data_IF_349604188268
#
_entry.id   IF_349604188268
#
_cell.length_a   1.000
_cell.length_b   1.000
_cell.length_c   1.000
_cell.angle_alpha   90.00
_cell.angle_beta   90.00
_cell.angle_gamma   90.00
#
_symmetry.space_group_name_H-M   'P 1'
#
loop_
_entity.id
_entity.type
_entity.pdbx_description
1 polymer ?
#
# COMPACT_ATOMS: atom_id res chain seq x y z
N UNK A 1 -8.67 -13.92 11.20
CA UNK A 1 -9.49 -14.13 10.24
C UNK A 1 -10.24 -13.07 9.39
N UNK A 2 -10.53 -12.95 8.43
CA UNK A 2 -11.29 -11.45 7.79
C UNK A 2 -12.79 -11.52 7.35
N UNK A 3 -13.63 -10.61 7.44
CA UNK A 3 -14.94 -10.92 7.98
C UNK A 3 -14.75 -10.65 6.41
N UNK A 4 -15.86 -11.60 5.67
CA UNK A 4 -16.56 -11.17 4.14
C UNK A 4 -17.43 -10.67 4.30
N UNK A 5 -18.12 -10.10 3.47
CA UNK A 5 -19.01 -8.95 2.94
C UNK A 5 -20.85 -9.84 3.65
N UNK A 6 -20.47 -11.58 3.39
CA UNK A 6 -21.76 -12.19 3.52
C UNK A 6 -21.91 -12.36 5.14
N UNK A 7 -21.10 -12.64 5.95
CA UNK A 7 -20.73 -12.41 7.41
C UNK A 7 -21.65 -10.71 7.90
N UNK A 8 -20.29 -9.67 7.01
CA UNK A 8 -20.92 -8.69 7.66
C UNK A 8 -22.27 -8.34 7.55
N UNK A 9 -23.07 -8.83 6.17
CA UNK A 9 -24.46 -8.13 6.52
C UNK A 9 -25.34 -9.18 7.32
N UNK A 10 -25.19 -10.23 7.51
CA UNK A 10 -25.37 -11.07 8.47
C UNK A 10 -25.05 -10.55 9.87
N UNK A 11 -24.39 -9.98 10.33
CA UNK A 11 -24.15 -9.60 11.54
C UNK A 11 -24.92 -7.88 11.86
N UNK A 12 -24.65 -7.41 11.03
CA UNK A 12 -25.16 -5.60 11.24
C UNK A 12 -26.79 -6.25 10.56
N UNK A 13 -27.37 -7.31 10.26
CA UNK A 13 -28.87 -7.42 10.12
C UNK A 13 -29.51 -8.37 11.49
N UNK A 14 -28.66 -8.83 11.91
CA UNK A 14 -28.51 -9.72 13.61
C UNK A 14 -29.30 -11.28 13.30
N UNK A 15 -28.55 -11.34 12.05
CA UNK A 15 -28.67 -13.06 11.80
C UNK A 15 -27.47 -14.01 12.09
N UNK A 16 -26.35 -12.78 12.33
CA UNK A 16 -25.54 -14.23 12.48
C UNK A 16 -24.50 -13.41 13.98
N UNK A 17 -23.60 -14.06 14.33
CA UNK A 17 -22.80 -13.76 15.35
C UNK A 17 -21.42 -13.64 15.19
N UNK A 18 -20.40 -13.21 15.19
CA UNK A 18 -18.99 -13.06 14.66
C UNK A 18 -17.87 -14.01 15.13
N UNK A 19 -17.55 -15.26 14.69
CA UNK A 19 -16.71 -15.75 15.20
C UNK A 19 -15.74 -15.56 16.58
N UNK A 20 -15.42 -14.34 16.13
CA UNK A 20 -14.18 -13.65 16.90
C UNK A 20 -14.54 -12.73 17.99
N UNK A 21 -16.18 -12.53 18.61
CA UNK A 21 -17.38 -11.83 19.17
C UNK A 21 -16.42 -12.20 20.71
N UNK A 22 -16.02 -11.73 21.55
CA UNK A 22 -15.79 -12.32 22.98
C UNK A 22 -16.77 -12.07 23.73
N UNK A 23 -16.49 -12.98 24.95
CA UNK A 23 -17.77 -13.63 25.93
C UNK A 23 -17.85 -12.06 27.04
N UNK A 24 -18.65 -11.36 26.86
CA UNK A 24 -19.24 -10.10 27.67
C UNK A 24 -18.84 -9.00 26.42
N UNK A 25 -18.50 -8.97 25.52
CA UNK A 25 -18.30 -8.31 24.92
C UNK A 25 -19.62 -7.33 23.79
N UNK A 26 -19.84 -6.23 23.85
CA UNK A 26 -21.06 -6.07 23.14
C UNK A 26 -20.94 -5.86 21.78
N UNK A 27 -22.17 -5.29 20.78
CA UNK A 27 -21.72 -5.48 19.48
C UNK A 27 -20.86 -4.06 18.91
N UNK A 28 -21.02 -3.12 20.00
CA UNK A 28 -21.20 -1.75 19.50
C UNK A 28 -19.07 -1.46 20.25
N UNK A 29 -18.68 -2.40 21.10
CA UNK A 29 -17.15 -2.90 21.82
C UNK A 29 -16.46 -3.40 20.48
N UNK A 30 -17.11 -4.68 19.59
CA UNK A 30 -16.49 -5.37 19.22
C UNK A 30 -16.31 -4.35 17.78
N UNK A 31 -17.37 -3.46 17.38
CA UNK A 31 -17.34 -3.15 16.05
C UNK A 31 -15.74 -1.78 16.39
N UNK A 32 -16.25 -1.33 17.58
CA UNK A 32 -14.71 -0.17 17.87
C UNK A 32 -13.40 -0.89 17.75
N UNK A 33 -13.47 -2.38 18.34
CA UNK A 33 -11.63 -3.22 18.37
C UNK A 33 -11.81 -3.19 16.84
N UNK A 34 -12.85 -3.61 15.91
CA UNK A 34 -12.39 -4.24 14.59
C UNK A 34 -11.86 -2.78 13.77
N UNK A 35 -12.18 -1.80 14.14
CA UNK A 35 -11.99 -0.43 13.61
C UNK A 35 -10.71 0.42 14.18
N UNK A 36 -10.38 -0.10 15.52
CA UNK A 36 -8.85 0.68 15.88
C UNK A 36 -7.99 -0.19 15.19
N UNK A 37 -8.31 -1.57 15.05
CA UNK A 37 -7.24 -2.43 14.24
C UNK A 37 -7.06 -2.30 13.13
N UNK A 38 -8.13 -1.91 12.39
CA UNK A 38 -7.92 -0.80 10.72
C UNK A 38 -7.42 0.02 11.22
N UNK A 39 -7.30 0.70 11.94
CA UNK A 39 -6.98 1.91 11.54
C UNK A 39 -5.19 1.66 12.08
N UNK A 40 -5.23 1.29 13.35
CA UNK A 40 -3.60 0.52 13.65
C UNK A 40 -2.59 0.39 11.96
N UNK A 41 -3.49 -0.36 11.33
CA UNK A 41 -3.03 -0.90 9.86
C UNK A 41 -2.93 -0.15 9.13
N UNK A 42 -3.46 0.60 8.88
CA UNK A 42 -3.44 1.78 8.34
C UNK A 42 -1.88 2.81 8.61
N UNK A 43 -2.02 3.12 9.67
CA UNK A 43 -1.07 4.15 10.46
C UNK A 43 0.28 3.33 10.17
N UNK A 44 0.29 1.93 10.05
CA UNK A 44 1.54 1.09 9.69
C UNK A 44 2.07 1.01 8.65
N UNK A 45 0.89 1.29 7.88
CA UNK A 45 1.23 1.07 6.28
C UNK A 45 1.53 2.82 5.93
N UNK A 46 0.76 3.95 6.48
CA UNK A 46 1.55 5.33 6.19
C UNK A 46 2.56 5.07 7.09
N UNK A 47 3.43 4.41 7.74
CA UNK A 47 4.51 4.81 8.22
C UNK A 47 5.66 4.05 7.02
N UNK A 48 5.63 3.45 5.82
CA UNK A 48 6.56 2.79 5.39
C UNK A 48 6.42 3.75 3.75
N UNK A 49 5.55 4.78 4.26
CA UNK A 49 5.84 6.20 2.95
C UNK A 49 6.91 6.53 3.08
N UNK A 50 8.35 6.74 2.45
CA UNK A 50 9.29 7.33 2.65
C UNK A 50 9.08 8.43 0.99
N UNK A 51 9.44 9.92 1.64
CA UNK A 51 9.17 11.49 0.79
C UNK A 51 10.55 11.16 -0.14
N UNK A 52 10.65 10.92 -0.99
CA UNK A 52 11.40 11.13 -2.17
C UNK A 52 12.97 12.16 -2.25
N UNK A 53 12.52 12.81 -2.00
CA UNK A 53 13.80 14.12 -1.12
C UNK A 53 14.66 13.41 0.18
N UNK A 54 13.86 12.32 1.06
CA UNK A 54 14.84 11.93 2.21
C UNK A 54 15.37 11.12 1.84
N UNK A 55 14.87 9.81 1.06
CA UNK A 55 15.78 8.81 0.36
C UNK A 55 15.09 8.32 -1.02
N UNK A 56 16.14 8.06 -2.34
CA UNK A 56 15.70 7.67 -3.35
C UNK A 56 15.21 6.51 -3.27
N UNK A 57 14.47 5.50 -3.98
CA UNK A 57 14.27 4.16 -3.89
C UNK A 57 15.34 3.00 -4.50
N UNK A 58 16.00 1.75 -4.38
CA UNK A 58 16.71 1.19 -5.27
C UNK A 58 16.33 1.22 -6.21
N UNK A 59 17.26 1.34 -7.29
CA UNK A 59 17.75 1.08 -8.50
C UNK A 59 16.81 -0.32 -9.32
N UNK A 60 15.77 0.08 -10.09
CA UNK A 60 15.42 -1.20 -10.98
C UNK A 60 14.77 -2.06 -10.19
N UNK A 61 13.58 -1.43 -9.08
CA UNK A 61 13.24 -2.30 -8.19
C UNK A 61 11.71 -1.74 -8.37
N UNK A 62 10.82 -2.58 -8.48
CA UNK A 62 9.19 -2.13 -8.41
C UNK A 62 8.92 -1.53 -7.10
N UNK A 63 8.65 -0.44 -7.10
CA UNK A 63 8.31 0.32 -6.02
C UNK A 63 6.87 1.38 -6.61
N UNK A 64 5.90 1.73 -5.32
CA UNK A 64 4.69 2.86 -5.28
C UNK A 64 5.47 4.27 -5.34
N UNK A 65 5.10 4.36 -6.49
CA UNK A 65 5.23 5.65 -6.42
C UNK A 65 4.15 7.11 -6.20
N UNK A 66 3.93 8.27 -5.85
CA UNK A 66 3.17 8.81 -5.01
C UNK A 66 3.27 10.11 -5.91
N UNK A 67 2.72 10.27 -7.08
CA UNK A 67 2.57 11.90 -8.14
C UNK A 67 1.57 12.45 -7.21
N UNK A 68 2.26 13.80 -7.01
CA UNK A 68 1.37 14.88 -6.61
C UNK A 68 0.28 16.09 -7.33
N UNK A 69 0.15 15.21 -8.79
CA UNK A 69 -0.47 16.04 -9.54
C UNK A 69 -1.83 15.61 -10.13
N UNK A 70 -2.55 14.44 -9.57
CA UNK A 70 -3.37 13.56 -9.58
C UNK A 70 -3.95 12.15 -9.60
N UNK A 71 -2.84 11.37 -9.97
CA UNK A 71 -2.93 10.71 -10.46
C UNK A 71 -3.09 9.56 -9.39
N UNK A 72 -2.32 10.10 -8.36
CA UNK A 72 -2.27 9.13 -7.22
C UNK A 72 -1.09 8.02 -6.82
N UNK A 73 -1.47 7.28 -6.75
CA UNK A 73 0.07 5.88 -6.27
C UNK A 73 -0.02 5.25 -8.05
N UNK A 74 1.05 5.80 -8.43
CA UNK A 74 1.50 4.48 -9.47
C UNK A 74 2.36 3.09 -9.21
N UNK A 75 2.72 2.13 -10.07
CA UNK A 75 3.75 1.03 -9.95
C UNK A 75 4.94 1.92 -11.25
N UNK A 76 5.90 1.80 -10.63
CA UNK A 76 7.54 2.01 -11.28
C UNK A 76 8.29 2.23 -10.63
N UNK A 77 9.53 2.79 -10.99
CA UNK A 77 10.88 2.08 -10.60
C UNK A 77 12.23 3.00 -11.61
N UNK A 78 13.11 3.39 -11.03
CA UNK A 78 13.83 4.20 -10.37
C UNK A 78 15.30 3.51 -11.60
N UNK A 79 14.84 3.75 -13.30
CA UNK A 79 16.02 3.08 -13.96
C UNK A 79 17.11 3.89 -14.01
N UNK A 80 18.32 3.01 -13.80
CA UNK A 80 19.83 4.35 -13.86
C UNK A 80 20.29 4.27 -15.44
N UNK A 81 20.36 5.24 -16.04
CA UNK A 81 21.35 5.01 -17.27
C UNK A 81 22.44 4.44 -17.64
N UNK A 82 23.11 4.10 -18.60
CA UNK A 82 24.32 3.21 -18.42
C UNK A 82 24.73 3.49 -20.09
N UNK A 83 26.32 4.12 -19.88
CA UNK A 83 26.76 4.32 -20.60
C UNK A 83 27.34 3.24 -22.17
N UNK A 84 27.75 3.31 -23.00
CA UNK A 84 28.19 2.01 -24.07
C UNK A 84 29.05 1.32 -23.23
N UNK A 85 29.57 1.60 -22.43
CA UNK A 85 30.63 0.57 -21.22
C UNK A 85 29.89 0.33 -20.15
N UNK A 86 28.93 0.00 -19.82
CA UNK A 86 28.32 -0.19 -18.88
C UNK A 86 28.64 0.24 -17.59
N UNK A 87 29.32 1.24 -17.53
CA UNK A 87 29.26 2.32 -16.30
C UNK A 87 28.33 3.00 -16.53
N UNK A 88 27.88 2.92 -15.07
CA UNK A 88 26.89 4.11 -13.94
C UNK A 88 26.99 5.28 -14.69
N UNK A 89 26.52 6.25 -15.49
CA UNK A 89 26.58 7.64 -15.42
C UNK A 89 25.80 8.48 -14.57
N UNK A 90 24.83 7.91 -13.52
CA UNK A 90 24.39 8.96 -12.34
C UNK A 90 23.35 9.66 -13.20
N UNK A 91 23.08 9.18 -14.25
CA UNK A 91 21.88 9.54 -14.29
C UNK A 91 20.78 8.64 -13.95
N UNK A 92 19.71 8.96 -14.39
CA UNK A 92 18.81 8.15 -14.05
C UNK A 92 17.21 8.30 -14.63
N UNK A 93 16.15 8.05 -14.66
CA UNK A 93 14.83 8.55 -14.98
C UNK A 93 13.51 7.36 -14.15
N UNK A 94 12.74 8.43 -14.13
CA UNK A 94 11.52 7.36 -13.80
C UNK A 94 10.82 6.56 -14.74
N UNK A 95 10.60 5.01 -14.59
CA UNK A 95 9.66 4.16 -15.18
C UNK A 95 8.70 3.73 -14.71
N UNK A 96 7.19 3.85 -15.49
CA UNK A 96 5.84 3.28 -15.08
C UNK A 96 5.34 2.04 -15.79
N UNK A 97 4.79 1.41 -15.04
CA UNK A 97 3.89 0.16 -15.78
C UNK A 97 2.69 0.84 -16.30
N UNK A 98 2.32 1.95 -16.30
CA UNK A 98 1.30 2.53 -17.28
C UNK A 98 1.92 2.98 -18.36
N UNK A 99 2.92 3.11 -18.32
CA UNK A 99 3.19 4.36 -19.94
C UNK A 99 4.25 4.85 -19.39
N UNK A 100 4.77 5.85 -20.58
CA UNK A 100 4.84 7.13 -20.54
C UNK A 100 3.85 8.27 -19.92
N UNK A 101 4.15 8.78 -18.81
CA UNK A 101 3.44 9.97 -17.98
C UNK A 101 3.83 11.28 -18.64
N UNK A 102 3.38 11.70 -18.91
CA UNK A 102 4.08 13.75 -18.90
C UNK A 102 3.64 14.49 -17.63
N UNK A 103 3.98 15.46 -17.28
CA UNK A 103 3.95 16.62 -16.11
C UNK A 103 3.94 15.28 -14.81
N UNK A 104 4.77 14.48 -14.56
CA UNK A 104 4.77 13.56 -13.02
C UNK A 104 5.60 14.42 -12.08
N UNK A 105 4.77 14.42 -10.91
CA UNK A 105 5.67 15.34 -9.66
C UNK A 105 5.81 13.79 -8.37
N UNK A 106 6.37 13.30 -8.34
CA UNK A 106 6.98 11.93 -7.39
C UNK A 106 7.26 12.46 -6.13
N UNK A 107 6.59 12.59 -5.11
CA UNK A 107 7.07 13.35 -3.47
C UNK A 107 7.16 12.26 -2.92
N UNK A 108 6.69 11.10 -3.17
CA UNK A 108 6.65 10.01 -1.68
C UNK A 108 6.71 8.69 -3.04
N UNK A 109 7.33 7.72 -1.99
CA UNK A 109 7.37 6.14 -2.66
C UNK A 109 7.13 5.74 -1.72
N UNK A 110 6.65 4.45 -2.10
CA UNK A 110 6.55 2.88 -0.94
C UNK A 110 7.09 1.52 -1.25
N UNK A 111 7.21 1.09 -0.03
CA UNK A 111 7.56 -0.31 -0.66
C UNK A 111 6.36 -1.46 -1.08
N UNK A 112 6.66 -1.90 -2.41
CA UNK A 112 5.22 -2.58 -3.05
C UNK A 112 4.94 -3.91 -1.54
N UNK A 113 3.51 -4.03 -1.39
CA UNK A 113 3.71 -4.67 -0.35
C UNK A 113 3.62 -5.92 -0.51
N UNK A 114 4.27 -6.78 0.14
CA UNK A 114 4.09 -8.24 0.26
C UNK A 114 2.81 -8.86 0.16
N UNK A 115 2.32 -9.80 -1.19
CA UNK A 115 0.67 -9.94 -1.17
C UNK A 115 0.55 -10.66 -0.02
N UNK A 116 -0.51 -10.57 0.75
CA UNK A 116 -0.88 -11.70 1.64
C UNK A 116 -0.80 -13.23 1.04
N UNK A 117 0.16 -14.05 2.10
CA UNK A 117 0.38 -15.40 1.57
C UNK A 117 -1.25 -15.87 1.35
N UNK A 118 -1.51 -16.29 0.33
CA UNK A 118 -2.82 -17.13 -0.01
C UNK A 118 -2.62 -18.51 0.88
N UNK A 119 -3.61 -18.00 1.86
CA UNK A 119 -4.09 -19.58 3.22
C UNK A 119 -4.59 -20.46 2.38
N UNK A 120 -3.79 -21.47 1.94
CA UNK A 120 -3.93 -22.64 1.63
C UNK A 120 -5.02 -23.15 2.76
#
# INVERSE_FOLDING_TARGET
>A
MRMNVFEMEGFLRGRCVPRDLKVNETDAEYLVRKFDALEAKCAAQENKVIPVSTELPPANESVLLFDANGEGWLIGWRSLWYTWGQKETGEWQWTFQVGDLENVNITHWAVMPKAPEAGA
#
